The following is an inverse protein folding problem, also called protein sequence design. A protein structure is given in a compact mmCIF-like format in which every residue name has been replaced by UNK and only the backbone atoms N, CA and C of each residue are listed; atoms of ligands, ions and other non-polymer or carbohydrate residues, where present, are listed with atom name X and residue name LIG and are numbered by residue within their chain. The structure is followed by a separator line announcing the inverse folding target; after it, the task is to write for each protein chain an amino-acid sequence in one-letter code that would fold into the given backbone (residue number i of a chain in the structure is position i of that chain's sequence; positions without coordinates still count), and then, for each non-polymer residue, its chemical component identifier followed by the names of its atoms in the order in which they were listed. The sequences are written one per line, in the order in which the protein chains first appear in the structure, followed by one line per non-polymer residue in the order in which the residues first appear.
data_IF_300527208048
#
_entry.id   IF_300527208048
#
_cell.length_a   1.000
_cell.length_b   1.000
_cell.length_c   1.000
_cell.angle_alpha   90.00
_cell.angle_beta   90.00
_cell.angle_gamma   90.00
#
_symmetry.space_group_name_H-M   'P 1'
#
loop_
_entity.id
_entity.type
_entity.pdbx_description
1 polymer ?
#
# COMPACT_ATOMS: atom_id res chain seq x y z
N UNK A 1 56.26 -37.15 -4.30
CA UNK A 1 55.99 -36.60 -5.22
C UNK A 1 56.82 -34.95 -5.32
N UNK A 2 57.81 -34.41 -5.76
CA UNK A 2 58.39 -33.55 -5.34
C UNK A 2 57.57 -32.09 -5.83
N UNK A 3 56.85 -31.03 -5.02
CA UNK A 3 56.16 -30.34 -4.70
C UNK A 3 57.13 -28.78 -5.82
N UNK A 4 56.36 -28.39 -6.92
CA UNK A 4 57.18 -27.35 -7.29
C UNK A 4 56.64 -26.26 -6.50
N UNK A 5 57.78 -25.30 -6.63
CA UNK A 5 57.20 -24.00 -5.42
C UNK A 5 56.26 -23.16 -6.04
N UNK A 6 54.95 -22.89 -5.66
CA UNK A 6 54.44 -22.24 -5.98
C UNK A 6 54.29 -20.92 -6.26
N UNK A 7 54.59 -20.37 -7.52
CA UNK A 7 54.82 -19.01 -8.21
C UNK A 7 53.90 -19.32 -9.25
N UNK A 8 53.49 -17.50 -9.17
CA UNK A 8 52.69 -16.67 -10.00
C UNK A 8 52.44 -17.35 -11.66
N UNK A 9 53.71 -17.84 -11.90
CA UNK A 9 53.37 -18.78 -13.39
C UNK A 9 53.07 -19.83 -13.36
N UNK A 10 53.47 -20.79 -12.08
CA UNK A 10 52.84 -22.27 -12.16
C UNK A 10 51.27 -22.24 -11.92
N UNK A 11 50.87 -21.18 -11.61
CA UNK A 11 49.32 -20.94 -10.57
C UNK A 11 48.57 -20.87 -12.50
N UNK A 12 49.45 -19.83 -13.09
CA UNK A 12 48.90 -19.65 -15.10
C UNK A 12 49.30 -20.59 -15.20
N UNK A 13 49.56 -21.53 -15.63
CA UNK A 13 50.31 -22.70 -15.96
C UNK A 13 49.26 -23.81 -16.01
N UNK A 14 48.89 -24.10 -14.78
CA UNK A 14 47.70 -24.67 -13.92
C UNK A 14 46.36 -24.26 -14.43
N UNK A 15 46.30 -22.92 -14.32
CA UNK A 15 44.88 -22.22 -14.87
C UNK A 15 44.94 -22.50 -15.95
N UNK A 16 45.65 -22.58 -17.19
CA UNK A 16 45.72 -22.58 -18.15
C UNK A 16 45.25 -23.99 -19.15
N UNK A 17 46.10 -24.74 -18.04
CA UNK A 17 45.48 -26.41 -18.23
C UNK A 17 44.04 -26.90 -18.10
N UNK A 18 43.76 -26.02 -16.43
CA UNK A 18 42.34 -26.47 -15.78
C UNK A 18 41.14 -25.54 -17.14
N UNK A 19 41.48 -24.56 -17.92
CA UNK A 19 40.57 -23.87 -19.10
C UNK A 19 40.72 -25.24 -19.71
N UNK A 20 41.68 -25.35 -20.84
CA UNK A 20 42.16 -26.24 -21.71
C UNK A 20 41.03 -27.52 -21.02
N UNK A 21 41.41 -27.94 -20.26
CA UNK A 21 40.62 -29.16 -19.86
C UNK A 21 39.15 -29.24 -19.67
N UNK A 22 38.94 -27.97 -19.14
CA UNK A 22 37.47 -27.61 -19.54
C UNK A 22 37.02 -27.33 -20.92
N UNK A 23 37.46 -26.41 -21.91
CA UNK A 23 37.13 -26.15 -23.02
C UNK A 23 37.36 -27.94 -23.79
N UNK A 24 38.47 -28.61 -23.54
CA UNK A 24 38.14 -30.09 -24.18
C UNK A 24 36.93 -30.99 -24.05
N UNK A 25 37.11 -30.90 -22.45
CA UNK A 25 35.65 -31.59 -21.59
C UNK A 25 34.53 -31.34 -22.62
N UNK A 26 33.92 -29.56 -22.42
CA UNK A 26 32.90 -29.36 -23.21
C UNK A 26 32.92 -29.43 -24.51
N UNK A 27 33.89 -29.63 -25.65
CA UNK A 27 34.21 -29.70 -26.64
C UNK A 27 33.45 -31.33 -26.71
N UNK A 28 34.30 -32.04 -26.17
CA UNK A 28 34.09 -33.63 -26.13
C UNK A 28 32.46 -34.14 -25.98
N UNK A 29 32.09 -33.24 -24.43
CA UNK A 29 30.42 -33.33 -24.55
C UNK A 29 29.71 -32.86 -25.51
N UNK A 30 29.95 -31.92 -26.00
CA UNK A 30 29.18 -31.15 -26.98
C UNK A 30 29.03 -32.39 -28.02
N UNK A 31 30.31 -32.64 -28.37
CA UNK A 31 30.43 -33.65 -29.79
C UNK A 31 29.51 -35.10 -29.83
N UNK A 32 29.45 -35.28 -28.32
CA UNK A 32 29.18 -36.63 -27.69
C UNK A 32 27.47 -36.49 -27.78
N UNK A 33 27.05 -35.17 -27.10
CA UNK A 33 25.41 -34.86 -27.27
C UNK A 33 25.23 -34.79 -28.85
N UNK A 34 26.16 -34.34 -30.03
CA UNK A 34 25.89 -34.22 -31.27
C UNK A 34 25.47 -35.14 -31.98
N UNK A 35 26.62 -36.28 -31.53
CA UNK A 35 27.14 -37.91 -32.61
C UNK A 35 25.80 -39.15 -31.80
N UNK A 36 25.30 -38.50 -30.79
CA UNK A 36 24.22 -39.66 -30.15
C UNK A 36 23.04 -39.48 -30.79
N UNK A 37 22.63 -40.10 -31.51
CA UNK A 37 21.53 -40.52 -32.72
C UNK A 37 19.81 -40.28 -31.37
N UNK A 38 20.57 -41.40 -30.60
CA UNK A 38 19.15 -42.04 -29.81
C UNK A 38 19.03 -40.62 -28.76
N UNK A 39 20.10 -39.90 -28.33
CA UNK A 39 19.89 -39.45 -27.42
C UNK A 39 19.20 -37.67 -28.06
N UNK A 40 19.79 -37.37 -28.86
CA UNK A 40 19.03 -36.13 -30.02
C UNK A 40 17.56 -36.55 -30.24
N UNK A 41 17.22 -37.99 -30.31
CA UNK A 41 15.43 -37.98 -30.37
C UNK A 41 14.71 -37.67 -29.22
N UNK A 42 15.74 -38.33 -28.25
CA UNK A 42 14.75 -37.73 -26.86
C UNK A 42 14.92 -36.67 -26.10
N UNK A 43 15.43 -35.70 -26.57
CA UNK A 43 15.71 -34.43 -26.41
C UNK A 43 14.39 -33.88 -27.35
N UNK A 44 14.54 -34.45 -28.74
CA UNK A 44 13.52 -33.29 -29.59
C UNK A 44 12.19 -33.80 -28.93
N UNK A 45 11.77 -34.87 -28.52
CA UNK A 45 10.52 -35.39 -27.97
C UNK A 45 10.05 -34.22 -26.48
N UNK A 46 11.34 -34.45 -25.54
CA UNK A 46 11.74 -33.49 -24.60
C UNK A 46 11.06 -31.99 -24.72
N UNK A 47 11.75 -31.42 -25.75
CA UNK A 47 11.78 -29.99 -26.35
C UNK A 47 9.78 -30.05 -26.65
N UNK A 48 9.79 -31.11 -27.43
CA UNK A 48 8.05 -30.82 -28.16
C UNK A 48 7.40 -30.91 -26.76
N UNK A 49 7.54 -31.81 -25.57
CA UNK A 49 6.67 -31.61 -24.87
C UNK A 49 6.16 -30.53 -23.90
N UNK A 50 7.67 -30.35 -23.45
CA UNK A 50 7.88 -28.86 -22.97
C UNK A 50 7.28 -27.70 -23.57
N UNK A 51 7.18 -27.41 -24.88
CA UNK A 51 6.94 -26.45 -25.69
C UNK A 51 5.18 -26.69 -25.22
N UNK A 52 4.62 -27.76 -25.78
CA UNK A 52 2.90 -28.03 -26.00
C UNK A 52 2.66 -27.66 -24.31
N UNK A 53 3.40 -28.04 -23.09
CA UNK A 53 2.96 -27.76 -21.86
C UNK A 53 3.30 -25.94 -21.44
N UNK A 54 4.29 -25.19 -21.86
CA UNK A 54 4.55 -23.73 -22.17
C UNK A 54 3.21 -23.16 -22.79
N UNK A 55 3.17 -23.55 -24.01
CA UNK A 55 2.11 -23.07 -25.07
C UNK A 55 0.47 -22.99 -24.23
N UNK A 56 -0.05 -24.16 -23.57
CA UNK A 56 -1.37 -24.38 -22.66
C UNK A 56 -1.27 -23.56 -21.90
N UNK A 57 -0.02 -23.22 -20.84
CA UNK A 57 -0.02 -22.93 -20.00
C UNK A 57 -0.46 -20.88 -20.40
N UNK A 58 0.37 -20.30 -21.16
CA UNK A 58 0.29 -18.96 -21.91
C UNK A 58 -1.33 -18.96 -22.23
N UNK A 59 -1.98 -19.77 -22.76
CA UNK A 59 -3.60 -20.22 -22.88
C UNK A 59 -4.30 -19.99 -21.90
N UNK A 60 -3.86 -20.70 -20.82
CA UNK A 60 -4.26 -20.84 -19.33
C UNK A 60 -4.21 -19.70 -18.52
N UNK A 61 -2.92 -19.04 -18.92
CA UNK A 61 -2.97 -17.89 -18.41
C UNK A 61 -3.65 -16.75 -19.11
N UNK A 62 -3.54 -16.75 -20.03
CA UNK A 62 -4.25 -15.81 -21.32
C UNK A 62 -5.93 -15.69 -20.76
N UNK A 63 -6.29 -16.75 -20.82
CA UNK A 63 -7.77 -17.11 -20.22
C UNK A 63 -8.26 -16.48 -18.58
N UNK A 64 -7.22 -16.67 -18.15
CA UNK A 64 -7.28 -15.63 -16.33
C UNK A 64 -7.16 -14.51 -16.47
N UNK A 65 -5.88 -14.03 -16.81
CA UNK A 65 -5.91 -12.40 -17.31
C UNK A 65 -7.73 -11.94 -18.14
N UNK A 66 -8.37 -12.78 -19.12
CA UNK A 66 -8.96 -12.48 -19.88
C UNK A 66 -10.07 -12.16 -18.75
N UNK A 67 -10.53 -13.56 -18.06
CA UNK A 67 -11.47 -12.87 -16.69
C UNK A 67 -11.20 -12.29 -16.51
N UNK A 68 -10.15 -11.62 -15.32
CA UNK A 68 -10.10 -10.38 -14.54
C UNK A 68 -10.27 -9.54 -15.73
N UNK A 69 -9.86 -9.46 -16.71
CA UNK A 69 -10.10 -8.08 -17.36
C UNK A 69 -11.30 -7.94 -17.82
N UNK A 70 -12.31 -9.02 -18.45
CA UNK A 70 -13.52 -8.31 -18.26
C UNK A 70 -14.82 -8.23 -17.13
N UNK A 71 -13.93 -8.94 -15.60
CA UNK A 71 -14.57 -8.24 -14.85
C UNK A 71 -14.40 -6.81 -14.13
N UNK A 72 -12.93 -6.40 -14.53
CA UNK A 72 -12.51 -5.07 -13.92
C UNK A 72 -13.03 -4.04 -15.33
N UNK A 73 -12.79 -4.43 -16.44
CA UNK A 73 -12.83 -3.17 -17.21
C UNK A 73 -14.53 -3.73 -17.90
N UNK A 74 -15.37 -4.44 -17.53
CA UNK A 74 -16.82 -4.35 -18.88
C UNK A 74 -17.77 -4.31 -17.74
N UNK A 75 -17.61 -4.45 -16.38
CA UNK A 75 -18.52 -4.45 -15.61
C UNK A 75 -18.98 -3.34 -14.62
N UNK A 76 -17.42 -2.53 -15.04
CA UNK A 76 -17.02 -0.80 -14.06
C UNK A 76 -17.37 -1.45 -12.42
N UNK A 77 -16.26 -2.23 -12.39
CA UNK A 77 -16.25 -2.42 -10.99
C UNK A 77 -15.75 -1.67 -9.57
N UNK A 78 -17.02 -1.93 -8.68
CA UNK A 78 -17.23 -0.58 -7.43
C UNK A 78 -16.23 -1.76 -6.52
N UNK A 79 -15.23 -1.10 -5.67
CA UNK A 79 -14.36 -2.24 -5.14
C UNK A 79 -14.38 -1.30 -3.37
N UNK A 80 -14.31 -0.24 -3.46
CA UNK A 80 -13.91 0.88 -2.36
C UNK A 80 -15.52 0.98 -1.66
N UNK A 81 -15.67 1.13 -0.36
CA UNK A 81 -17.21 1.10 0.00
C UNK A 81 -16.52 2.75 0.68
N UNK A 82 -17.40 3.54 0.04
CA UNK A 82 -17.37 4.71 0.39
C UNK A 82 -18.67 5.21 1.08
N UNK A 83 -18.45 6.13 2.12
CA UNK A 83 -19.70 6.71 3.06
C UNK A 83 -20.10 8.25 1.76
N UNK A 84 -21.10 7.59 1.15
CA UNK A 84 -21.60 8.74 0.05
C UNK A 84 -22.86 8.30 -0.09
N UNK A 85 -24.16 8.78 -1.40
CA UNK A 85 -24.97 8.47 -1.72
C UNK A 85 -24.87 7.25 -2.80
N UNK A 86 -24.06 6.83 -3.12
CA UNK A 86 -23.44 5.91 -4.13
C UNK A 86 -23.14 5.20 -3.63
N UNK A 87 -23.00 4.26 -2.20
CA UNK A 87 -22.16 2.90 -1.74
C UNK A 87 -20.82 2.57 -1.64
N UNK A 88 -20.44 1.99 -3.51
CA UNK A 88 -18.96 1.68 -3.31
C UNK A 88 -18.84 2.99 -4.28
N UNK A 89 -17.32 2.83 -4.34
CA UNK A 89 -16.77 4.01 -5.11
C UNK A 89 -16.04 3.20 -6.51
N UNK A 90 -15.78 3.54 -7.93
CA UNK A 90 -15.25 2.89 -8.72
C UNK A 90 -13.72 3.39 -8.98
N UNK A 91 -13.07 2.16 -9.81
CA UNK A 91 -11.79 2.87 -10.34
C UNK A 91 -11.55 3.84 -10.85
N UNK A 92 -12.08 4.90 -11.52
CA UNK A 92 -11.94 5.69 -12.24
C UNK A 92 -12.52 6.73 -10.89
N UNK A 93 -13.04 7.35 -10.39
CA UNK A 93 -13.40 8.05 -9.24
C UNK A 93 -11.98 8.39 -7.83
N UNK A 94 -11.83 6.84 -7.70
CA UNK A 94 -10.69 6.54 -6.88
C UNK A 94 -9.20 7.77 -7.58
N UNK A 95 -9.16 7.02 -9.11
CA UNK A 95 -7.99 8.04 -9.58
C UNK A 95 -8.23 9.62 -9.90
N UNK A 96 -9.76 9.48 -10.09
CA UNK A 96 -10.25 11.14 -9.96
C UNK A 96 -9.76 11.80 -8.63
N UNK A 97 -9.64 10.89 -7.46
CA UNK A 97 -9.09 11.47 -5.65
C UNK A 97 -7.86 11.37 -5.92
N UNK A 98 -7.30 10.12 -6.19
CA UNK A 98 -5.86 9.96 -6.35
C UNK A 98 -4.91 10.88 -7.01
N UNK A 99 -5.22 10.89 -8.86
CA UNK A 99 -3.99 11.75 -9.57
C UNK A 99 -4.74 12.83 -9.24
N UNK A 100 -3.74 13.67 -9.69
CA UNK A 100 -3.63 15.47 -10.04
C UNK A 100 -4.10 16.20 -10.86
N UNK A 101 -4.23 15.28 -12.22
CA UNK A 101 -5.10 15.69 -13.13
C UNK A 101 -6.10 14.84 -13.79
N UNK A 102 -7.13 15.30 -14.28
CA UNK A 102 -8.27 14.44 -15.18
C UNK A 102 -7.48 13.57 -16.37
N UNK A 103 -6.41 14.39 -16.94
CA UNK A 103 -5.97 13.91 -18.45
C UNK A 103 -4.94 12.75 -17.79
N UNK A 104 -4.09 12.92 -16.83
CA UNK A 104 -3.45 11.57 -15.85
C UNK A 104 -4.43 10.21 -15.79
N UNK A 105 -5.51 10.71 -15.27
CA UNK A 105 -6.70 9.50 -15.01
C UNK A 105 -6.58 9.15 -16.87
N UNK A 106 -7.03 9.77 -17.58
CA UNK A 106 -6.98 9.12 -18.99
C UNK A 106 -6.11 8.31 -19.68
N UNK A 107 -4.75 8.82 -19.27
CA UNK A 107 -3.70 8.45 -19.66
C UNK A 107 -3.48 7.04 -19.00
N UNK A 108 -3.56 6.68 -18.03
CA UNK A 108 -3.40 5.98 -16.59
C UNK A 108 -4.54 4.48 -17.85
N UNK A 109 -5.78 4.98 -18.48
CA UNK A 109 -6.90 4.16 -18.78
C UNK A 109 -6.00 4.06 -20.33
N UNK A 110 -5.40 4.90 -20.56
CA UNK A 110 -5.07 4.52 -22.33
C UNK A 110 -4.24 3.56 -21.96
N UNK A 111 -3.20 3.53 -21.26
CA UNK A 111 -1.12 2.70 -20.73
C UNK A 111 -2.38 1.50 -20.04
N UNK A 112 -3.16 1.48 -19.37
CA UNK A 112 -3.66 -0.16 -19.22
C UNK A 112 -4.12 -0.64 -19.91
N UNK A 113 -5.20 -0.04 -21.01
CA UNK A 113 -5.99 -0.86 -21.45
C UNK A 113 -4.92 -1.23 -22.66
N UNK A 114 -4.09 -0.53 -23.15
CA UNK A 114 -2.95 -0.78 -23.86
C UNK A 114 -1.95 -2.23 -23.24
N UNK A 115 -1.85 -2.00 -22.22
CA UNK A 115 -1.12 -3.44 -21.75
C UNK A 115 -1.61 -4.26 -21.48
N UNK A 116 -3.12 -4.34 -21.13
CA UNK A 116 -4.05 -5.03 -20.50
C UNK A 116 -3.93 -6.54 -22.11
N UNK A 117 -4.92 -5.21 -22.72
CA UNK A 117 -4.85 -6.18 -24.37
C UNK A 117 -4.11 -6.81 -25.19
N UNK A 118 -2.64 -5.96 -25.31
CA UNK A 118 -1.70 -6.26 -26.19
C UNK A 118 -0.72 -7.78 -24.99
N UNK A 119 -1.38 -7.68 -24.17
CA UNK A 119 -0.66 -8.59 -23.30
C UNK A 119 -1.59 -10.06 -23.13
N UNK A 120 -3.00 -9.65 -23.28
CA UNK A 120 -3.70 -10.97 -22.98
C UNK A 120 -3.63 -11.27 -24.76
N UNK A 121 -3.43 -10.38 -25.59
CA UNK A 121 -3.75 -11.07 -27.07
C UNK A 121 -2.15 -11.40 -27.43
N UNK A 122 -0.80 -11.38 -26.91
CA UNK A 122 0.90 -11.82 -26.97
C UNK A 122 0.78 -12.69 -25.93
N UNK A 123 -0.06 -13.17 -24.83
CA UNK A 123 -0.07 -14.74 -24.03
C UNK A 123 -1.06 -15.92 -25.07
N UNK A 124 -2.08 -15.26 -26.03
CA UNK A 124 -2.93 -15.96 -26.28
C UNK A 124 -1.85 -16.70 -27.98
N UNK A 125 -1.37 -15.58 -28.51
CA UNK A 125 -0.54 -15.57 -29.75
C UNK A 125 0.55 -16.46 -29.38
N UNK A 126 1.24 -16.18 -28.34
CA UNK A 126 2.74 -16.83 -28.02
C UNK A 126 1.67 -18.32 -27.60
N UNK A 127 0.81 -18.86 -26.84
CA UNK A 127 0.24 -19.94 -26.79
C UNK A 127 0.14 -20.66 -28.11
N UNK A 128 -1.05 -20.25 -28.54
CA UNK A 128 -1.38 -21.13 -30.17
C UNK A 128 0.49 -21.05 -31.25
N UNK A 129 1.26 -20.58 -30.89
CA UNK A 129 2.06 -20.27 -31.68
C UNK A 129 3.30 -21.65 -31.55
N UNK A 130 4.00 -21.21 -30.05
CA UNK A 130 4.17 -22.55 -29.33
C UNK A 130 3.48 -23.76 -29.79
N UNK A 131 2.26 -24.00 -29.56
CA UNK A 131 1.66 -25.49 -29.93
C UNK A 131 1.54 -25.90 -31.21
N UNK A 132 1.45 -25.19 -32.64
CA UNK A 132 1.51 -25.46 -33.60
C UNK A 132 2.33 -25.19 -34.29
N UNK A 133 3.50 -24.74 -33.64
CA UNK A 133 4.70 -24.48 -34.74
C UNK A 133 4.94 -23.30 -35.65
N UNK A 134 3.93 -22.29 -35.44
CA UNK A 134 3.94 -21.28 -36.68
C UNK A 134 4.75 -20.17 -36.96
N UNK A 135 5.91 -20.42 -36.30
CA UNK A 135 6.69 -19.57 -36.19
C UNK A 135 7.21 -18.99 -37.17
N UNK A 136 6.80 -17.80 -38.06
CA UNK A 136 7.46 -17.43 -39.59
C UNK A 136 7.86 -15.98 -39.05
N UNK A 137 8.09 -15.26 -39.91
CA UNK A 137 8.63 -14.17 -39.77
C UNK A 137 7.98 -12.93 -39.66
N UNK A 138 6.62 -12.90 -40.24
CA UNK A 138 5.46 -12.41 -39.95
C UNK A 138 4.58 -12.43 -38.22
N UNK A 139 5.32 -13.77 -38.03
CA UNK A 139 4.02 -14.11 -36.78
C UNK A 139 5.32 -13.43 -35.35
N UNK A 140 6.52 -13.54 -35.79
CA UNK A 140 7.51 -12.80 -34.54
C UNK A 140 7.64 -11.39 -35.03
N UNK A 141 6.55 -10.62 -35.70
CA UNK A 141 6.88 -9.30 -35.85
C UNK A 141 5.88 -8.99 -35.27
N UNK A 142 4.78 -9.84 -35.49
CA UNK A 142 3.29 -9.60 -34.40
C UNK A 142 3.61 -9.43 -33.26
N UNK A 143 4.21 -10.39 -32.60
CA UNK A 143 4.49 -10.92 -31.54
C UNK A 143 5.40 -9.00 -30.73
N UNK A 144 6.45 -9.03 -31.77
CA UNK A 144 7.30 -8.14 -31.54
C UNK A 144 6.04 -6.64 -31.16
N UNK A 145 5.34 -6.41 -32.21
CA UNK A 145 4.35 -5.02 -32.62
C UNK A 145 3.37 -5.32 -30.70
N UNK A 146 2.94 -6.52 -30.57
CA UNK A 146 2.37 -6.48 -29.03
C UNK A 146 3.33 -6.20 -28.14
N UNK A 147 4.46 -6.41 -28.37
CA UNK A 147 5.04 -6.47 -26.81
C UNK A 147 5.42 -5.14 -26.67
N UNK A 148 5.77 -4.41 -27.96
CA UNK A 148 6.41 -2.73 -28.00
C UNK A 148 4.35 -2.24 -27.76
N UNK A 149 3.44 -2.50 -28.01
CA UNK A 149 2.47 -1.78 -27.68
C UNK A 149 2.20 -2.02 -26.23
N UNK A 150 2.74 -3.10 -25.57
CA UNK A 150 2.31 -3.67 -23.69
C UNK A 150 3.60 -2.52 -22.95
N UNK A 151 4.37 -2.86 -23.96
CA UNK A 151 5.71 -1.45 -23.03
C UNK A 151 5.38 -0.24 -23.46
N UNK A 152 4.87 0.19 -24.34
CA UNK A 152 4.13 1.63 -24.89
C UNK A 152 3.58 2.12 -23.33
N UNK A 153 2.65 0.89 -23.39
CA UNK A 153 1.34 1.25 -22.40
C UNK A 153 1.45 0.99 -20.75
N UNK A 154 2.64 -0.02 -20.27
CA UNK A 154 3.83 0.42 -19.31
C UNK A 154 4.31 1.46 -19.14
N UNK A 155 5.39 2.21 -19.98
CA UNK A 155 5.71 3.43 -19.89
C UNK A 155 5.11 4.31 -19.65
N UNK A 156 3.41 4.50 -20.15
CA UNK A 156 2.40 5.64 -19.81
C UNK A 156 2.45 5.62 -18.55
N UNK A 157 1.97 4.37 -18.50
CA UNK A 157 1.47 4.41 -16.79
C UNK A 157 3.02 4.27 -15.40
N UNK A 158 3.90 4.19 -16.31
CA UNK A 158 5.29 4.41 -15.37
C UNK A 158 5.33 5.82 -14.93
N UNK A 159 5.09 6.84 -15.79
CA UNK A 159 5.04 7.99 -16.29
C UNK A 159 4.37 8.54 -15.45
N UNK A 160 3.15 8.42 -15.86
CA UNK A 160 1.62 9.08 -14.80
C UNK A 160 1.97 8.81 -13.21
N UNK A 161 2.51 7.23 -12.95
CA UNK A 161 3.00 7.11 -11.82
C UNK A 161 4.34 7.50 -11.05
N UNK A 162 4.87 7.82 -11.73
CA UNK A 162 6.24 8.66 -11.48
C UNK A 162 5.74 9.96 -11.07
N UNK A 163 4.83 10.87 -12.00
CA UNK A 163 4.63 11.86 -11.94
C UNK A 163 3.54 12.60 -10.36
N UNK A 164 2.56 11.33 -10.38
CA UNK A 164 1.70 11.67 -8.95
C UNK A 164 2.45 10.98 -7.51
N UNK A 165 3.79 10.25 -7.82
CA UNK A 165 4.68 10.02 -6.61
C UNK A 165 5.56 11.10 -6.32
N UNK A 166 5.74 11.83 -7.18
CA UNK A 166 6.56 13.02 -6.85
C UNK A 166 5.60 13.88 -5.82
N UNK A 167 4.20 13.77 -5.59
CA UNK A 167 3.76 14.46 -4.78
C UNK A 167 3.38 14.51 -3.06
N UNK A 168 4.07 12.72 -2.85
CA UNK A 168 4.48 12.13 -1.45
C UNK A 168 5.86 13.15 -1.24
N UNK A 169 6.78 13.87 -2.19
CA UNK A 169 7.91 14.02 -1.17
C UNK A 169 8.49 14.62 -0.30
N UNK A 170 7.31 15.50 -0.09
CA UNK A 170 7.90 16.25 0.77
C UNK A 170 6.41 16.41 2.24
N UNK A 171 6.68 16.29 3.55
CA UNK A 171 5.50 15.99 4.06
C UNK A 171 5.09 17.26 5.51
N UNK A 172 4.78 17.73 5.75
CA UNK A 172 4.62 18.96 6.74
C UNK A 172 3.33 18.93 7.77
N UNK A 173 4.32 19.18 8.46
CA UNK A 173 3.12 19.23 9.88
C UNK A 173 2.89 20.68 10.79
N UNK A 174 1.41 20.78 10.72
CA UNK A 174 1.05 21.85 11.28
C UNK A 174 0.46 22.03 12.53
N UNK A 175 0.57 22.76 13.66
CA UNK A 175 0.09 23.00 14.88
C UNK A 175 -0.55 23.79 14.72
N UNK A 176 -1.75 23.81 15.70
CA UNK A 176 -2.73 24.71 16.85
C UNK A 176 -2.28 25.56 17.69
N UNK A 177 -2.44 26.28 18.04
CA UNK A 177 -2.36 27.17 19.28
C UNK A 177 -2.77 25.99 20.41
N UNK A 178 -2.31 25.90 21.84
CA UNK A 178 -2.35 24.90 22.75
C UNK A 178 -3.44 24.98 23.52
N UNK A 179 -4.78 24.43 24.15
CA UNK A 179 -5.60 24.44 24.94
C UNK A 179 -5.02 24.51 25.85
N UNK A 180 -5.10 24.77 26.76
CA UNK A 180 -5.21 25.08 28.33
C UNK A 180 -6.37 24.26 29.05
N UNK A 181 -6.28 23.32 29.85
CA UNK A 181 -7.29 23.05 30.40
C UNK A 181 -6.78 22.43 31.87
N UNK A 182 -7.44 23.03 33.25
CA UNK A 182 -7.52 22.94 34.10
C UNK A 182 -8.18 21.93 34.50
N UNK A 183 -8.18 20.36 34.93
CA UNK A 183 -8.91 19.57 35.92
C UNK A 183 -7.80 18.49 36.16
N UNK A 184 -8.69 17.45 36.84
CA UNK A 184 -7.84 16.63 37.66
C UNK A 184 -7.40 15.33 36.53
N UNK A 185 -8.39 14.52 36.28
CA UNK A 185 -9.23 13.98 34.62
C UNK A 185 -9.85 14.47 33.65
N UNK A 186 -9.32 14.77 32.49
CA UNK A 186 -9.77 14.91 31.55
C UNK A 186 -10.19 13.88 30.66
N UNK A 187 -11.52 14.33 30.68
CA UNK A 187 -12.61 13.11 29.82
C UNK A 187 -12.58 13.48 28.31
N UNK A 188 -12.55 12.17 27.39
CA UNK A 188 -12.00 12.47 25.75
C UNK A 188 -13.87 11.67 25.59
N UNK A 189 -14.68 12.46 24.88
CA UNK A 189 -15.76 11.59 24.68
C UNK A 189 -15.63 12.00 22.95
N UNK A 190 -16.62 11.32 21.68
CA UNK A 190 -16.65 11.21 20.72
C UNK A 190 -17.77 11.46 20.49
N UNK A 191 -18.10 13.07 19.26
CA UNK A 191 -19.62 12.78 18.62
C UNK A 191 -20.03 12.62 18.43
N UNK A 192 -19.65 11.43 17.11
CA UNK A 192 -19.87 10.65 16.03
C UNK A 192 -20.98 9.23 16.89
N UNK A 193 -20.66 8.79 18.00
CA UNK A 193 -21.26 7.41 18.39
C UNK A 193 -22.52 7.60 18.81
N UNK A 194 -22.95 8.46 18.81
CA UNK A 194 -24.63 8.92 19.01
C UNK A 194 -25.34 9.69 18.58
N UNK A 195 -25.96 9.75 17.34
CA UNK A 195 -27.04 10.31 16.33
C UNK A 195 -28.03 10.10 16.94
N UNK A 196 -28.69 10.88 18.16
CA UNK A 196 -30.29 11.26 17.98
C UNK A 196 -30.76 11.65 17.14
N UNK A 197 -31.67 10.07 16.62
CA UNK A 197 -32.78 10.82 15.34
C UNK A 197 -34.10 11.60 16.27
N UNK A 198 -34.78 11.97 15.02
CA UNK A 198 -35.97 13.32 15.55
C UNK A 198 -36.90 12.32 15.95
N UNK A 199 -36.75 10.72 16.35
CA UNK A 199 -37.47 9.74 16.62
C UNK A 199 -37.13 9.15 18.55
N UNK A 200 -36.41 9.99 18.93
CA UNK A 200 -35.79 9.88 19.84
C UNK A 200 -35.03 8.31 20.52
N UNK A 201 -34.47 7.55 18.65
CA UNK A 201 -33.64 6.78 18.74
C UNK A 201 -32.05 7.40 19.12
N UNK A 202 -31.43 6.42 19.86
CA UNK A 202 -29.88 6.25 19.94
C UNK A 202 -29.81 5.61 18.56
N UNK A 203 -28.66 6.15 17.67
CA UNK A 203 -28.36 5.18 16.38
C UNK A 203 -27.15 5.25 16.36
N UNK A 204 -26.27 3.94 17.47
CA UNK A 204 -25.01 3.70 17.38
C UNK A 204 -24.65 3.17 15.89
N UNK A 205 -23.87 4.03 15.25
CA UNK A 205 -23.39 3.15 13.70
C UNK A 205 -21.98 2.10 14.42
N UNK A 206 -22.60 0.71 14.05
CA UNK A 206 -22.17 -0.16 14.34
C UNK A 206 -20.96 -1.23 13.45
N UNK A 207 -21.18 -0.64 12.58
CA UNK A 207 -20.07 -1.25 11.73
C UNK A 207 -20.23 -0.20 10.63
N UNK A 208 -18.57 0.33 10.55
CA UNK A 208 -18.19 0.98 9.39
C UNK A 208 -17.14 0.11 8.49
N UNK A 209 -17.06 0.12 7.31
CA UNK A 209 -16.41 -0.64 6.53
C UNK A 209 -15.68 0.77 5.63
N UNK A 210 -16.51 1.95 5.25
CA UNK A 210 -15.68 2.63 4.64
C UNK A 210 -14.71 3.87 5.30
N UNK A 211 -13.49 3.60 5.06
CA UNK A 211 -12.23 4.57 6.02
C UNK A 211 -12.38 5.71 4.94
N UNK A 212 -13.19 6.43 3.66
CA UNK A 212 -13.61 7.87 3.77
C UNK A 212 -15.28 8.02 3.00
N UNK A 213 -15.48 9.44 3.25
CA UNK A 213 -17.36 10.06 3.08
C UNK A 213 -16.52 11.13 1.80
N UNK A 214 -17.68 10.98 0.95
CA UNK A 214 -18.22 12.03 -0.48
C UNK A 214 -18.51 13.07 0.37
N UNK A 215 -18.10 14.20 0.35
CA UNK A 215 -19.49 15.52 0.91
C UNK A 215 -19.50 16.33 -0.56
N UNK A 216 -20.08 16.65 -1.56
CA UNK A 216 -19.80 17.55 -2.35
C UNK A 216 -18.53 17.67 -3.08
N UNK A 217 -17.92 18.93 -2.47
CA UNK A 217 -16.19 19.50 -3.03
C UNK A 217 -15.34 18.64 -1.95
N UNK A 218 -16.06 18.03 -0.56
CA UNK A 218 -15.45 18.00 0.40
C UNK A 218 -14.93 16.40 0.56
N UNK A 219 -13.79 15.84 1.06
CA UNK A 219 -13.66 14.52 1.65
C UNK A 219 -13.28 14.90 3.00
N UNK A 220 -14.31 13.22 3.95
CA UNK A 220 -13.84 12.70 4.98
C UNK A 220 -13.42 12.19 4.95
N UNK A 221 -12.47 11.72 6.19
CA UNK A 221 -11.70 10.95 6.42
C UNK A 221 -12.09 10.28 7.99
N UNK A 222 -11.86 9.11 8.44
CA UNK A 222 -11.91 8.78 9.42
C UNK A 222 -10.95 8.43 10.18
N UNK A 223 -10.96 8.26 11.23
CA UNK A 223 -9.67 8.06 12.42
C UNK A 223 -8.85 9.25 12.75
N UNK A 224 -8.79 9.43 14.19
CA UNK A 224 -8.06 10.68 14.26
C UNK A 224 -6.77 9.50 15.48
N UNK A 225 -5.46 10.15 15.23
CA UNK A 225 -4.57 9.42 16.16
C UNK A 225 -4.42 10.46 16.97
N UNK A 226 -3.73 9.97 18.20
CA UNK A 226 -3.69 10.69 19.62
C UNK A 226 -2.18 10.36 20.44
N UNK A 227 -1.74 10.87 21.03
CA UNK A 227 -0.29 11.19 21.26
C UNK A 227 -0.39 12.04 22.85
N UNK A 228 -0.12 11.34 23.76
CA UNK A 228 -0.04 11.78 25.29
C UNK A 228 1.76 11.30 25.66
N UNK A 229 2.37 12.29 26.22
CA UNK A 229 2.89 13.00 26.80
C UNK A 229 3.27 14.01 27.91
N UNK A 230 4.70 13.77 28.30
CA UNK A 230 3.98 14.80 29.82
C UNK A 230 3.81 16.49 29.81
N UNK A 231 3.09 16.97 30.56
CA UNK A 231 3.05 18.15 30.45
C UNK A 231 4.35 19.21 31.42
N UNK A 232 4.05 20.41 30.58
CA UNK A 232 5.82 20.67 31.57
C UNK A 232 5.22 21.80 33.04
N UNK A 233 3.55 21.84 32.93
CA UNK A 233 3.20 22.76 34.37
C UNK A 233 2.06 21.94 34.77
N UNK A 234 0.58 22.36 35.58
CA UNK A 234 0.04 21.63 36.18
C UNK A 234 -1.40 21.82 35.25
N UNK A 235 -1.28 21.63 33.86
CA UNK A 235 -2.36 22.04 32.97
C UNK A 235 -2.05 21.18 31.60
N UNK A 236 -3.40 20.84 31.36
CA UNK A 236 -3.61 19.68 30.48
C UNK A 236 -3.04 20.96 29.16
N UNK A 237 -2.15 20.36 28.12
CA UNK A 237 -2.05 20.86 26.72
C UNK A 237 -2.27 20.07 25.74
N UNK A 238 -3.85 20.67 25.04
CA UNK A 238 -3.92 19.97 24.16
C UNK A 238 -4.03 20.69 22.27
N UNK A 239 -2.98 20.34 21.91
CA UNK A 239 -2.27 20.93 20.45
C UNK A 239 -2.79 19.70 19.37
N UNK A 240 -4.06 20.75 18.20
CA UNK A 240 -4.31 19.83 17.10
C UNK A 240 -2.94 19.57 16.47
N UNK A 241 -2.64 18.58 15.91
CA UNK A 241 -1.50 18.69 14.77
C UNK A 241 -2.13 17.98 13.33
N UNK A 242 -1.76 18.99 12.04
CA UNK A 242 -2.28 19.04 10.99
C UNK A 242 -1.42 17.71 9.44
N UNK A 243 -1.52 16.86 9.47
CA UNK A 243 -0.14 16.37 8.68
C UNK A 243 -0.89 16.28 7.01
N UNK A 244 -0.19 16.56 5.96
CA UNK A 244 -0.34 16.42 4.26
C UNK A 244 0.85 16.25 3.63
N UNK A 245 1.15 15.62 2.64
CA UNK A 245 1.69 14.89 1.60
C UNK A 245 2.03 16.42 0.65
N UNK A 246 3.27 16.97 -0.04
CA UNK A 246 3.07 17.69 -1.34
C UNK A 246 4.48 17.23 -2.15
N UNK A 247 4.22 18.02 -2.92
CA UNK A 247 5.59 17.89 -4.15
C UNK A 247 6.66 19.06 -3.77
N UNK A 248 6.27 19.35 -2.73
CA UNK A 248 7.17 20.38 -2.01
C UNK A 248 6.90 20.65 -0.36
N UNK A 249 7.71 21.17 0.84
CA UNK A 249 6.70 21.35 1.75
C UNK A 249 5.87 23.21 1.84
N UNK A 250 6.15 23.47 1.09
CA UNK A 250 4.99 24.55 0.63
C UNK A 250 3.76 23.73 0.40
N UNK A 251 3.54 22.95 -0.55
CA UNK A 251 2.31 22.72 -1.57
C UNK A 251 1.67 21.35 0.20
N UNK A 252 3.04 20.81 0.71
CA UNK A 252 2.62 20.02 1.67
C UNK A 252 2.13 20.70 3.34
N UNK A 253 2.09 21.96 3.43
CA UNK A 253 1.58 23.23 4.09
C UNK A 253 0.25 23.43 3.81
N UNK A 254 0.72 23.83 3.06
CA UNK A 254 -1.12 24.20 1.94
C UNK A 254 -2.45 23.29 2.44
N UNK A 255 -2.13 22.35 1.95
CA UNK A 255 -2.82 21.14 2.36
C UNK A 255 -3.10 20.80 3.13
N UNK A 256 -2.28 20.93 4.37
CA UNK A 256 -2.26 20.41 5.90
C UNK A 256 -2.97 22.13 6.50
N UNK A 257 -2.94 22.86 5.85
CA UNK A 257 -3.70 24.58 6.54
C UNK A 257 -4.98 23.69 5.86
N UNK A 258 -5.43 23.12 4.91
CA UNK A 258 -7.23 22.83 4.54
C UNK A 258 -7.77 22.06 5.06
N UNK A 259 -7.35 21.20 5.86
CA UNK A 259 -7.66 20.46 6.89
C UNK A 259 -8.30 20.58 7.90
N UNK A 260 -9.84 20.44 7.71
CA UNK A 260 -10.71 20.74 8.82
C UNK A 260 -11.41 19.78 10.21
N UNK A 261 -10.64 20.01 11.30
CA UNK A 261 -11.13 19.17 12.44
C UNK A 261 -11.53 20.16 13.98
N UNK A 262 -12.36 19.35 13.96
CA UNK A 262 -13.43 20.37 15.40
C UNK A 262 -13.41 19.31 16.64
N UNK A 263 -13.39 19.86 17.60
CA UNK A 263 -12.79 19.83 18.87
C UNK A 263 -13.35 21.06 19.58
N UNK A 264 -14.23 20.58 21.11
CA UNK A 264 -14.99 21.23 22.11
C UNK A 264 -14.57 21.16 23.69
N UNK A 265 -14.26 22.10 24.45
CA UNK A 265 -13.91 21.66 25.44
C UNK A 265 -14.64 22.44 26.40
N UNK A 266 -15.63 21.65 26.83
CA UNK A 266 -16.34 21.85 28.07
C UNK A 266 -16.34 21.29 29.49
N UNK A 267 -15.55 21.98 29.91
CA UNK A 267 -15.07 22.16 31.82
C UNK A 267 -13.99 20.86 31.75
N UNK A 268 -13.98 19.86 32.33
CA UNK A 268 -13.03 18.43 32.02
C UNK A 268 -13.01 18.06 31.17
N UNK A 269 -13.74 17.75 30.01
CA UNK A 269 -14.17 17.52 29.04
C UNK A 269 -14.08 18.10 27.46
N UNK A 270 -13.52 16.84 26.74
CA UNK A 270 -12.47 17.25 25.31
C UNK A 270 -13.66 16.51 24.94
N UNK A 271 -14.38 16.87 23.74
CA UNK A 271 -15.59 17.08 22.62
C UNK A 271 -14.48 16.52 21.43
N UNK A 272 -14.82 15.48 20.47
CA UNK A 272 -13.81 15.61 19.57
C UNK A 272 -14.48 14.72 18.28
N UNK A 273 -14.76 15.49 17.26
CA UNK A 273 -15.45 14.05 15.83
C UNK A 273 -14.05 12.79 15.44
N UNK A 274 -15.08 12.59 15.44
CA UNK A 274 -14.16 10.54 14.60
C UNK A 274 -13.92 11.02 13.23
N UNK A 275 -14.29 12.19 12.53
CA UNK A 275 -13.20 12.73 11.46
C UNK A 275 -12.77 13.33 11.04
N UNK A 276 -12.05 13.98 10.20
CA UNK A 276 -12.14 15.43 9.71
C UNK A 276 -12.14 15.45 8.04
N UNK A 277 -12.61 16.49 7.63
CA UNK A 277 -12.51 17.26 6.47
C UNK A 277 -11.32 17.86 5.67
N UNK A 278 -11.26 17.54 4.21
CA UNK A 278 -10.36 18.29 3.51
C UNK A 278 -10.68 18.65 2.01
N UNK A 279 -10.38 19.26 1.26
CA UNK A 279 -11.30 19.28 -0.04
C UNK A 279 -10.98 18.39 -1.17
N UNK A 280 -11.37 17.81 -1.99
CA UNK A 280 -11.25 17.65 -2.84
C UNK A 280 -9.84 17.35 -4.07
N UNK A 281 -9.85 19.03 -4.17
CA UNK A 281 -9.17 19.63 -5.45
C UNK A 281 -7.10 19.45 -4.40
N UNK A 282 -7.25 18.99 -2.93
CA UNK A 282 -6.05 18.56 -2.38
C UNK A 282 -5.52 17.03 -2.66
N UNK A 283 -6.37 16.35 -3.43
CA UNK A 283 -6.44 14.66 -3.20
C UNK A 283 -5.84 13.73 -2.30
N UNK A 284 -6.03 13.25 -2.39
CA UNK A 284 -5.55 11.97 -1.39
C UNK A 284 -4.03 11.83 -1.30
N UNK A 285 -3.41 12.89 0.00
CA UNK A 285 -2.10 12.86 -0.29
C UNK A 285 -2.04 12.75 1.62
N UNK A 286 -2.26 11.41 2.19
CA UNK A 286 -1.86 11.20 3.56
C UNK A 286 -2.64 12.54 4.08
N UNK A 287 -3.15 13.11 4.17
CA UNK A 287 -4.00 14.04 5.15
C UNK A 287 -4.31 13.23 6.18
N UNK A 288 -3.82 13.58 7.71
CA UNK A 288 -4.11 12.99 8.91
C UNK A 288 -4.13 14.18 9.97
N UNK A 289 -4.62 13.82 10.93
CA UNK A 289 -4.98 14.65 12.34
C UNK A 289 -4.72 13.62 13.48
N UNK A 290 -4.16 14.61 13.76
CA UNK A 290 -3.18 13.64 15.33
C UNK A 290 -3.79 14.77 16.95
N UNK A 291 -4.28 14.24 17.61
CA UNK A 291 -4.55 15.09 18.97
C UNK A 291 -3.30 14.83 20.01
N UNK A 292 -2.07 16.00 20.14
CA UNK A 292 -1.43 15.91 21.17
C UNK A 292 -2.06 16.70 22.61
N UNK A 293 -1.71 15.68 23.67
CA UNK A 293 -2.23 15.62 24.75
C UNK A 293 -1.41 15.63 25.88
N UNK A 294 -0.80 16.71 26.26
CA UNK A 294 -0.02 16.91 27.23
C UNK A 294 -0.55 16.70 28.73
N UNK A 295 -0.09 15.55 29.39
CA UNK A 295 -0.36 15.24 30.87
C UNK A 295 -0.13 15.91 32.12
N UNK A 296 -0.48 16.63 32.59
CA UNK A 296 0.23 16.72 34.22
C UNK A 296 0.75 15.65 34.89
N UNK A 297 1.70 15.68 35.54
CA UNK A 297 1.92 14.97 36.82
C UNK A 297 1.62 14.65 38.02
N UNK A 298 0.82 13.57 37.99
CA UNK A 298 -0.68 13.17 38.80
C UNK A 298 -1.98 13.09 38.00
N UNK A 299 -1.88 13.55 36.76
CA UNK A 299 -3.17 13.36 36.41
C UNK A 299 -3.52 12.78 35.40
N UNK A 300 -4.77 12.55 34.69
CA UNK A 300 -4.96 11.44 34.00
C UNK A 300 -5.79 11.92 32.60
N UNK A 301 -6.03 11.10 32.12
CA UNK A 301 -6.96 10.85 30.68
C UNK A 301 -8.30 9.53 31.04
N UNK A 302 -8.98 9.71 30.77
CA UNK A 302 -10.11 9.06 30.75
C UNK A 302 -10.79 8.94 29.26
N UNK A 303 -10.57 7.75 28.17
CA UNK A 303 -11.10 7.61 26.89
C UNK A 303 -11.52 6.44 26.88
N UNK A 304 -12.55 6.15 26.86
CA UNK A 304 -13.38 4.59 25.93
C UNK A 304 -13.10 3.78 27.23
N UNK A 305 -13.57 4.12 28.40
CA UNK A 305 -13.25 3.25 29.89
C UNK A 305 -12.02 2.99 29.98
N UNK A 306 -11.21 3.42 29.74
CA UNK A 306 -9.49 3.09 29.63
C UNK A 306 -8.76 4.59 30.54
N UNK A 307 -8.05 4.52 31.62
CA UNK A 307 -7.31 5.50 32.44
C UNK A 307 -6.07 5.52 31.71
N UNK A 308 -5.23 6.75 31.22
CA UNK A 308 -4.06 7.37 30.72
C UNK A 308 -3.50 7.95 31.50
N UNK A 309 -2.81 7.10 32.22
CA UNK A 309 -1.82 8.29 33.08
C UNK A 309 0.00 8.10 32.42
N UNK A 310 0.60 8.89 32.68
CA UNK A 310 2.25 8.99 31.91
C UNK A 310 3.08 9.07 33.50
N UNK A 311 3.89 8.10 33.95
CA UNK A 311 4.76 8.61 34.59
C UNK A 311 4.05 8.24 36.17
N UNK A 312 3.67 7.68 37.25
CA UNK A 312 3.43 7.28 38.43
C UNK A 312 4.71 6.81 38.76
N UNK A 313 5.50 7.69 39.65
CA UNK A 313 6.64 7.35 40.35
C UNK A 313 6.70 6.28 41.09
N UNK A 314 5.70 5.49 41.22
CA UNK A 314 5.43 4.16 42.07
C UNK A 314 5.04 3.12 41.04
N UNK A 315 5.37 2.76 39.83
CA UNK A 315 5.21 2.02 39.13
C UNK A 315 6.78 1.35 39.23
N UNK A 316 7.59 0.63 40.60
CA UNK A 316 8.55 -0.10 40.13
C UNK A 316 8.17 -1.27 39.60
N UNK A 317 8.70 -1.40 38.25
CA UNK A 317 9.24 -3.04 37.45
C UNK A 317 9.56 -2.94 36.12
N UNK A 318 11.09 -2.67 36.18
CA UNK A 318 11.61 -3.36 34.71
C UNK A 318 11.34 -2.72 33.30
N UNK A 319 12.03 -1.54 32.65
CA UNK A 319 11.99 -1.44 31.43
C UNK A 319 11.23 0.37 31.42
N UNK A 320 11.92 1.71 31.83
CA UNK A 320 11.55 2.30 31.41
C UNK A 320 10.74 3.62 31.84
N UNK A 321 10.79 5.00 31.95
CA UNK A 321 9.45 5.48 32.27
C UNK A 321 9.20 5.68 31.12
N UNK A 322 7.26 5.25 30.85
CA UNK A 322 6.46 5.49 29.64
C UNK A 322 6.51 6.88 29.69
N UNK A 323 7.10 7.80 28.86
CA UNK A 323 7.15 9.30 28.24
C UNK A 323 6.43 9.42 27.23
N UNK A 324 5.99 8.82 26.97
CA UNK A 324 4.70 8.69 25.75
C UNK A 324 3.84 7.16 25.21
N UNK A 325 2.78 7.74 25.04
CA UNK A 325 1.63 6.81 24.64
C UNK A 325 0.91 7.25 23.64
N UNK A 326 0.32 6.25 23.18
CA UNK A 326 -0.23 6.24 21.34
C UNK A 326 -1.81 5.63 21.60
N UNK A 327 -2.52 6.66 21.02
CA UNK A 327 -3.23 5.83 20.38
C UNK A 327 -4.60 6.22 19.28
N UNK A 328 -5.61 5.45 18.70
CA UNK A 328 -6.55 5.86 17.81
C UNK A 328 -7.43 5.65 18.03
N UNK A 329 -8.25 6.96 17.78
CA UNK A 329 -10.00 6.71 17.74
C UNK A 329 -10.67 6.31 16.14
N UNK A 330 -10.96 5.33 16.05
CA UNK A 330 -11.79 4.67 15.07
C UNK A 330 -13.01 5.42 14.92
N UNK A 331 -13.56 5.40 13.38
CA UNK A 331 -15.20 5.53 13.00
C UNK A 331 -15.81 5.55 13.35
N UNK A 332 -15.97 4.54 14.72
CA UNK A 332 -17.55 4.22 15.61
C UNK A 332 -16.68 4.60 16.59
N UNK A 333 -16.12 5.47 17.16
CA UNK A 333 -15.46 6.01 18.11
C UNK A 333 -14.59 5.44 19.41
N UNK A 334 -14.66 3.98 18.97
CA UNK A 334 -13.84 3.35 20.03
C UNK A 334 -12.43 3.59 20.03
N UNK A 335 -11.56 3.50 21.32
CA UNK A 335 -10.27 3.66 21.11
C UNK A 335 -9.75 2.69 20.87
N UNK A 336 -8.59 2.77 20.00
CA UNK A 336 -7.18 1.28 20.29
C UNK A 336 -5.83 1.88 20.36
N UNK A 337 -5.62 1.32 21.72
CA UNK A 337 -3.95 1.69 21.78
C UNK A 337 -2.96 1.28 21.50
N UNK A 338 -2.10 2.15 21.32
CA UNK A 338 -0.66 1.98 20.46
C UNK A 338 0.20 0.30 20.82
N UNK A 339 -0.08 -0.04 21.82
CA UNK A 339 0.80 -1.20 22.51
C UNK A 339 -0.22 -2.90 21.70
N UNK A 340 -1.22 -2.71 21.99
CA UNK A 340 -2.32 -3.63 21.38
C UNK A 340 -1.75 -5.08 19.84
N UNK A 341 -1.00 -3.96 18.91
CA UNK A 341 -1.16 -4.23 17.74
C UNK A 341 0.13 -5.02 17.26
N UNK A 342 0.76 -5.22 17.70
CA UNK A 342 1.88 -5.69 17.16
C UNK A 342 2.49 -7.54 17.71
N UNK A 343 1.18 -8.11 17.98
CA UNK A 343 1.13 -9.52 18.19
C UNK A 343 -0.50 -10.00 18.14
N UNK A 344 -0.83 -10.07 16.68
CA UNK A 344 -0.75 -11.57 16.28
C UNK A 344 -2.06 -11.39 14.78
N UNK A 345 -1.57 -11.41 14.34
CA UNK A 345 -2.01 -12.02 12.62
C UNK A 345 -1.13 -13.23 12.54
N UNK A 346 -0.65 -14.10 12.85
CA UNK A 346 -0.46 -15.63 12.92
C UNK A 346 -2.57 -16.18 12.58
N UNK A 347 -3.07 -15.81 11.58
CA UNK A 347 -3.74 -16.95 11.01
C UNK A 347 -3.09 -18.75 11.36
N UNK A 348 -3.08 -19.05 12.43
CA UNK A 348 -3.74 -20.93 12.14
C UNK A 348 -4.48 -20.66 12.03
N UNK A 349 -4.66 -21.48 10.41
CA UNK A 349 -6.14 -22.30 10.08
C UNK A 349 -6.19 -23.72 11.18
N UNK A 350 -6.91 -23.64 11.90
CA UNK A 350 -6.71 -24.88 12.99
C UNK A 350 -8.10 -26.15 12.09
N UNK A 351 -7.12 -26.55 10.85
CA UNK A 351 -8.48 -27.79 10.66
C UNK A 351 -8.43 -28.68 11.52
N UNK A 352 -9.40 -28.79 11.90
CA UNK A 352 -9.71 -30.37 12.41
C UNK A 352 -10.73 -30.46 11.41
N UNK A 353 -10.23 -32.02 10.68
CA UNK A 353 -10.68 -33.33 10.32
C UNK A 353 -10.90 -34.40 11.17
#
# INVERSE_FOLDING_TARGET
MKGRPINVETVKEEVDQAAERVRAGSKNLADRVRNDIHYNNRINRGKQILRTILGAGFIFFGFMFLIIFIIFFVQGFEFLPVKGDGGFMSITEYGELSLNSPTDVKWMWIGGLMGAISGILFLFSMGILLIFRLFNRWTKLALGGLFVIGLTGGIICGVVGIKDGRDWAAETEIKDDPIMVDAEQLTILTYDGVVNNRFGKTVKNTRNIGWFGIHGNSLSKYGVDLEYTPSPDSLFHITKVYRASGYSSKKARERSEHIEYRIDVQGDSLYMDTKYLFPKEDKLRGQEVELRIQIPEGKSVLIDNRIIRLGDRNTSNLNGQIYREEGRVRSDGRYEHGDEDHYHEHHEININY
#
